data_IF_204455815909
#
_entry.id   IF_204455815909
#
_cell.length_a   1.000
_cell.length_b   1.000
_cell.length_c   1.000
_cell.angle_alpha   90.00
_cell.angle_beta   90.00
_cell.angle_gamma   90.00
#
_symmetry.space_group_name_H-M   'P 1'
#
loop_
_entity.id
_entity.type
_entity.pdbx_description
1 polymer ?
#
# COMPACT_ATOMS: atom_id res chain seq x y z
N UNK A 1 9.09 -12.90 19.08
CA UNK A 1 7.63 -12.19 19.40
C UNK A 1 6.70 -12.91 18.81
N UNK A 2 6.53 -13.81 17.45
CA UNK A 2 5.75 -14.67 16.79
C UNK A 2 5.93 -16.03 17.61
N UNK A 3 6.96 -16.61 18.11
CA UNK A 3 7.16 -17.92 18.89
C UNK A 3 6.34 -17.64 20.10
N UNK A 4 6.88 -16.79 20.50
CA UNK A 4 6.59 -16.13 22.28
C UNK A 4 5.19 -16.21 22.48
N UNK A 5 4.57 -15.50 21.35
CA UNK A 5 2.93 -15.32 21.16
C UNK A 5 2.20 -16.71 21.18
N UNK A 6 2.97 -17.66 20.63
CA UNK A 6 2.38 -19.20 20.39
C UNK A 6 2.97 -20.29 21.88
N UNK A 7 3.36 -19.61 22.28
CA UNK A 7 3.75 -20.31 23.61
C UNK A 7 5.16 -20.55 23.77
N UNK A 8 5.99 -19.96 23.10
CA UNK A 8 7.54 -20.57 23.61
C UNK A 8 8.38 -19.48 24.18
N UNK A 9 9.50 -19.97 24.64
CA UNK A 9 10.11 -18.74 25.71
C UNK A 9 10.35 -17.69 25.22
N UNK A 10 10.51 -16.25 25.96
CA UNK A 10 10.64 -14.56 25.44
C UNK A 10 12.08 -15.04 24.40
N UNK A 11 13.05 -15.76 25.05
CA UNK A 11 14.17 -16.48 24.43
C UNK A 11 14.38 -17.15 23.35
N UNK A 12 13.57 -17.57 22.43
CA UNK A 12 13.62 -18.42 21.21
C UNK A 12 15.55 -19.30 20.93
N UNK A 13 14.83 -20.29 21.23
CA UNK A 13 16.35 -20.75 20.67
C UNK A 13 16.99 -20.13 19.47
N UNK A 14 18.30 -19.82 18.87
CA UNK A 14 18.79 -19.34 17.76
C UNK A 14 18.04 -20.32 16.43
N UNK A 15 18.28 -21.65 16.64
CA UNK A 15 18.18 -22.68 15.44
C UNK A 15 16.16 -22.93 15.23
N UNK A 16 15.74 -22.53 16.55
CA UNK A 16 13.78 -22.20 15.97
C UNK A 16 13.58 -21.35 15.31
N UNK A 17 14.71 -20.00 15.77
CA UNK A 17 14.20 -18.77 15.13
C UNK A 17 14.63 -18.95 13.61
N UNK A 18 15.80 -19.40 12.85
CA UNK A 18 16.18 -19.89 11.92
C UNK A 18 15.27 -20.71 11.03
N UNK A 19 15.07 -21.85 11.85
CA UNK A 19 13.94 -22.76 11.33
C UNK A 19 12.69 -22.49 10.50
N UNK A 20 11.95 -21.53 11.68
CA UNK A 20 10.70 -20.81 10.91
C UNK A 20 10.76 -19.82 10.15
N UNK A 21 12.25 -19.07 10.19
CA UNK A 21 12.53 -18.07 8.86
C UNK A 21 12.70 -18.63 7.98
N UNK A 22 12.96 -20.20 7.41
CA UNK A 22 13.30 -20.55 6.27
C UNK A 22 12.08 -21.08 5.87
N UNK A 23 11.06 -21.91 7.05
CA UNK A 23 9.03 -22.31 6.47
C UNK A 23 8.94 -21.39 6.09
N UNK A 24 8.59 -20.05 6.74
CA UNK A 24 7.78 -18.59 6.73
C UNK A 24 8.29 -18.16 4.95
N UNK A 25 9.55 -18.25 4.91
CA UNK A 25 9.91 -17.33 3.18
C UNK A 25 9.09 -18.45 2.31
N UNK A 26 9.46 -20.01 2.53
CA UNK A 26 9.08 -21.04 1.77
C UNK A 26 7.33 -20.86 1.93
N UNK A 27 6.67 -21.14 2.81
CA UNK A 27 5.04 -20.38 2.79
C UNK A 27 4.68 -19.66 1.91
N UNK A 28 5.50 -18.15 2.19
CA UNK A 28 4.92 -17.05 1.29
C UNK A 28 5.23 -17.07 -0.28
N UNK A 29 6.58 -17.86 -0.68
CA UNK A 29 7.00 -18.10 -1.81
C UNK A 29 5.87 -19.02 -2.55
N UNK A 30 5.67 -20.10 -1.75
CA UNK A 30 4.30 -20.97 -2.58
C UNK A 30 3.06 -20.12 -2.53
N UNK A 31 2.79 -19.65 -1.57
CA UNK A 31 1.30 -18.82 -1.59
C UNK A 31 1.46 -17.79 -2.88
N UNK A 32 2.17 -16.88 -2.83
CA UNK A 32 2.40 -16.09 -3.93
C UNK A 32 2.32 -16.62 -5.42
N UNK A 33 3.17 -17.98 -5.74
CA UNK A 33 2.77 -18.43 -7.11
C UNK A 33 1.25 -19.06 -7.13
N UNK A 34 0.59 -19.57 -6.04
CA UNK A 34 -0.47 -20.01 -5.97
C UNK A 34 -1.71 -18.93 -6.34
N UNK A 35 -0.99 -17.06 -5.76
CA UNK A 35 -2.31 -16.28 -6.35
C UNK A 35 -1.57 -15.73 -7.45
N UNK A 36 -0.49 -15.94 -7.97
CA UNK A 36 0.29 -15.90 -9.37
C UNK A 36 -0.92 -16.29 -10.68
N UNK A 37 -1.42 -17.93 -10.37
CA UNK A 37 -1.96 -18.48 -11.28
C UNK A 37 -3.31 -17.55 -11.65
N UNK A 38 -4.69 -17.68 -10.86
CA UNK A 38 -5.46 -17.15 -11.00
C UNK A 38 -4.97 -15.48 -11.89
N UNK A 39 -4.31 -14.91 -11.32
CA UNK A 39 -4.21 -13.18 -11.93
C UNK A 39 -3.49 -13.69 -13.50
N UNK A 40 -2.48 -14.75 -13.71
CA UNK A 40 -2.49 -14.76 -15.39
C UNK A 40 -3.61 -15.52 -15.76
N UNK A 41 -4.48 -16.45 -15.52
CA UNK A 41 -5.72 -17.23 -15.98
C UNK A 41 -6.54 -15.57 -15.95
N UNK A 42 -6.57 -14.47 -15.41
CA UNK A 42 -7.16 -13.04 -15.57
C UNK A 42 -6.94 -12.26 -16.70
N UNK A 43 -5.06 -12.62 -17.50
CA UNK A 43 -4.32 -11.93 -18.15
C UNK A 43 -3.92 -10.56 -17.43
N UNK A 44 -3.82 -10.59 -16.17
CA UNK A 44 -2.76 -9.88 -15.07
C UNK A 44 -1.85 -10.00 -14.42
N UNK A 45 -1.13 -9.12 -15.10
CA UNK A 45 0.57 -9.32 -14.51
C UNK A 45 1.39 -9.31 -12.83
N UNK A 46 -0.29 -8.44 -12.37
CA UNK A 46 -0.20 -7.79 -10.96
C UNK A 46 -1.16 -8.67 -10.65
N UNK A 47 -0.88 -9.01 -9.02
CA UNK A 47 -1.65 -9.90 -7.94
C UNK A 47 -2.51 -9.05 -7.37
N UNK A 48 -3.82 -9.79 -7.15
CA UNK A 48 -4.53 -8.54 -6.12
C UNK A 48 -5.09 -9.53 -5.11
N UNK A 49 -5.78 -8.30 -4.12
CA UNK A 49 -6.35 -9.72 -3.08
C UNK A 49 -7.12 -10.40 -2.96
N UNK A 50 -7.85 -10.67 -4.19
CA UNK A 50 -8.79 -11.30 -4.48
C UNK A 50 -7.78 -12.83 -5.16
N UNK A 51 -6.96 -12.76 -5.65
CA UNK A 51 -6.27 -13.91 -5.66
C UNK A 51 -5.33 -14.76 -4.70
N UNK A 52 -5.55 -13.89 -3.52
CA UNK A 52 -4.59 -14.34 -2.87
C UNK A 52 -5.95 -15.33 -1.57
N UNK A 53 -7.13 -14.16 -1.71
CA UNK A 53 -8.47 -15.04 -0.92
C UNK A 53 -8.82 -16.28 -2.17
N UNK A 54 -8.28 -16.15 -3.12
CA UNK A 54 -8.75 -17.62 -3.94
C UNK A 54 -7.37 -18.44 -3.93
N UNK A 55 -6.31 -18.32 -3.62
CA UNK A 55 -5.20 -19.18 -3.07
C UNK A 55 -5.89 -20.00 -1.94
N UNK A 56 -6.03 -18.98 -0.64
CA UNK A 56 -6.60 -19.73 0.22
C UNK A 56 -7.96 -20.42 0.87
N UNK A 57 -8.80 -20.47 -0.61
CA UNK A 57 -9.88 -21.03 -0.57
C UNK A 57 -10.80 -22.10 -0.21
N UNK A 58 -9.73 -23.11 0.00
CA UNK A 58 -9.39 -24.05 0.50
C UNK A 58 -9.69 -24.79 1.98
N UNK A 59 -8.98 -23.60 2.54
CA UNK A 59 -8.36 -23.06 4.52
C UNK A 59 -9.29 -22.30 4.61
N UNK A 60 -10.52 -22.35 4.97
CA UNK A 60 -11.19 -21.69 5.89
C UNK A 60 -10.78 -20.67 7.24
N UNK A 61 -9.97 -20.99 7.41
CA UNK A 61 -9.50 -20.46 8.57
C UNK A 61 -8.38 -19.20 8.35
N UNK A 62 -7.36 -19.48 7.35
CA UNK A 62 -6.52 -19.10 6.15
C UNK A 62 -7.82 -17.29 5.54
N UNK A 63 -8.79 -17.99 5.15
CA UNK A 63 -9.47 -16.79 4.44
C UNK A 63 -10.55 -16.24 5.45
N UNK A 64 -11.08 -16.75 6.43
CA UNK A 64 -11.90 -15.86 7.46
C UNK A 64 -10.82 -14.83 8.50
N UNK A 65 -8.96 -15.31 8.28
CA UNK A 65 -8.41 -14.08 9.12
C UNK A 65 -7.96 -13.01 8.30
N UNK A 66 -7.98 -13.31 6.90
CA UNK A 66 -7.29 -12.44 6.01
C UNK A 66 -8.78 -11.42 6.15
N UNK A 67 -9.96 -12.04 5.98
CA UNK A 67 -11.73 -10.50 6.20
C UNK A 67 -11.37 -9.86 6.92
N UNK A 68 -11.20 -10.64 8.21
CA UNK A 68 -11.31 -10.03 9.44
C UNK A 68 -10.18 -8.82 9.43
N UNK A 69 -8.92 -9.62 9.30
CA UNK A 69 -7.74 -8.52 9.38
C UNK A 69 -8.33 -7.12 8.56
N UNK A 70 -8.39 -7.05 7.44
CA UNK A 70 -9.21 -6.48 6.17
C UNK A 70 -10.27 -5.37 6.71
N UNK A 71 -11.45 -6.06 7.29
CA UNK A 71 -12.62 -5.26 8.07
C UNK A 71 -11.87 -4.65 8.91
N UNK A 72 -11.35 -5.14 10.24
CA UNK A 72 -10.06 -4.28 11.29
C UNK A 72 -9.62 -2.81 10.28
N UNK A 73 -8.90 -3.33 9.55
CA UNK A 73 -8.38 -2.33 8.90
C UNK A 73 -8.81 -1.28 8.70
N UNK A 74 -10.13 -1.34 7.66
CA UNK A 74 -11.12 -0.16 7.02
C UNK A 74 -11.56 0.31 8.66
N UNK A 75 -12.18 -0.74 9.42
CA UNK A 75 -12.90 0.40 10.60
C UNK A 75 -11.87 1.31 11.24
N UNK A 76 -10.42 1.16 11.78
CA UNK A 76 -9.51 1.42 12.22
C UNK A 76 -9.34 2.48 11.03
N UNK A 77 -8.93 3.19 9.70
CA UNK A 77 -8.62 4.15 9.09
C UNK A 77 -10.25 4.77 8.92
N UNK A 78 -11.29 4.45 8.97
CA UNK A 78 -12.46 5.35 9.22
C UNK A 78 -12.56 6.06 10.75
N UNK A 79 -11.96 5.45 12.06
CA UNK A 79 -11.99 6.15 13.26
C UNK A 79 -10.72 7.46 12.93
N UNK A 80 -9.88 6.93 12.36
CA UNK A 80 -8.71 8.01 11.61
C UNK A 80 -9.03 8.91 11.16
N UNK A 81 -10.07 8.88 9.96
CA UNK A 81 -10.56 10.05 9.64
C UNK A 81 -11.50 10.69 10.17
N UNK A 82 -12.24 10.37 11.20
CA UNK A 82 -13.26 11.28 11.61
C UNK A 82 -12.39 11.89 12.98
N UNK A 83 -11.52 11.02 13.77
CA UNK A 83 -10.64 12.12 14.45
C UNK A 83 -10.48 13.34 13.71
N UNK A 84 -9.29 12.96 12.65
CA UNK A 84 -8.70 14.44 11.67
C UNK A 84 -9.87 15.54 11.44
N UNK A 85 -11.36 14.75 10.93
CA UNK A 85 -12.53 16.06 10.78
C UNK A 85 -12.35 16.71 11.77
N UNK A 86 -12.43 16.24 13.17
CA UNK A 86 -13.00 16.76 14.43
C UNK A 86 -11.48 17.98 14.82
N UNK A 87 -10.61 17.64 14.43
CA UNK A 87 -9.27 18.19 14.42
C UNK A 87 -9.66 19.64 14.17
N UNK A 88 -9.50 19.61 12.72
CA UNK A 88 -10.12 20.65 12.15
C UNK A 88 -10.74 21.35 12.24
N UNK A 89 -12.37 20.86 12.64
CA UNK A 89 -13.46 21.89 13.39
C UNK A 89 -13.02 22.83 14.44
N UNK A 90 -11.54 22.24 15.26
CA UNK A 90 -11.42 22.76 16.52
C UNK A 90 -10.75 23.63 16.23
N UNK A 91 -9.83 23.51 15.45
CA UNK A 91 -8.00 23.99 14.56
C UNK A 91 -9.50 25.54 13.62
N UNK A 92 -10.35 25.12 12.46
CA UNK A 92 -11.07 26.22 12.24
C UNK A 92 -12.18 27.52 13.28
N UNK A 93 -12.86 26.58 14.65
CA UNK A 93 -13.33 27.18 15.23
C UNK A 93 -12.04 28.11 16.11
N UNK A 94 -10.58 27.69 16.46
CA UNK A 94 -9.76 28.60 16.93
C UNK A 94 -9.33 29.56 15.95
N UNK A 95 -9.04 29.62 14.09
CA UNK A 95 -8.47 30.17 13.52
C UNK A 95 -9.37 30.66 12.61
N UNK A 96 -10.96 30.75 12.66
CA UNK A 96 -11.41 31.98 11.99
C UNK A 96 -11.33 32.91 12.70
N UNK A 97 -10.90 33.12 13.55
CA UNK A 97 -10.65 34.36 13.98
C UNK A 97 -9.01 34.81 14.04
N UNK A 98 -8.19 34.70 13.42
CA UNK A 98 -6.46 34.38 12.84
C UNK A 98 -6.33 33.75 11.33
N UNK A 99 -6.58 35.08 10.81
CA UNK A 99 -5.93 34.71 9.19
C UNK A 99 -6.26 33.84 8.33
N UNK A 100 -7.10 34.62 7.37
CA UNK A 100 -7.11 33.75 5.59
C UNK A 100 -6.24 33.75 5.52
N UNK A 101 -5.67 32.93 4.58
CA UNK A 101 -4.67 32.57 3.46
C UNK A 101 -4.88 31.17 3.04
N UNK A 102 -5.56 30.99 1.38
CA UNK A 102 -5.62 30.00 0.62
C UNK A 102 -4.51 29.46 0.55
N UNK A 103 -4.09 28.07 0.69
CA UNK A 103 -3.22 27.01 0.34
C UNK A 103 -4.03 25.39 0.10
N UNK A 104 -4.05 25.24 -1.11
CA UNK A 104 -4.92 24.72 -2.30
C UNK A 104 -4.25 23.03 -1.58
N UNK A 105 -4.75 22.53 -1.51
CA UNK A 105 -4.49 21.32 -1.24
C UNK A 105 -4.14 20.46 -2.70
N UNK A 106 -3.10 19.85 -2.70
CA UNK A 106 -2.48 19.07 -3.20
C UNK A 106 -3.00 17.68 -3.24
N UNK A 107 -3.55 17.05 -4.21
CA UNK A 107 -4.08 15.70 -4.31
C UNK A 107 -3.16 14.49 -4.14
N UNK A 108 -2.90 13.98 -2.78
CA UNK A 108 -2.18 13.29 -2.69
C UNK A 108 -2.50 11.78 -3.84
N UNK A 109 -2.57 11.49 -4.75
CA UNK A 109 -2.89 10.17 -5.93
C UNK A 109 -1.56 9.79 -6.04
N UNK A 110 -0.55 9.14 -5.69
CA UNK A 110 0.18 8.18 -5.55
C UNK A 110 0.08 6.77 -6.65
N UNK A 111 -0.59 7.15 -7.47
CA UNK A 111 -0.77 6.11 -8.73
C UNK A 111 0.71 5.89 -9.45
N UNK A 112 1.50 5.10 -9.13
CA UNK A 112 2.72 4.74 -9.94
C UNK A 112 2.52 4.48 -10.85
N UNK A 113 2.14 5.52 -12.11
CA UNK A 113 2.34 5.41 -13.57
C UNK A 113 3.62 5.30 -13.61
N UNK A 114 4.26 4.46 -14.40
CA UNK A 114 5.92 4.71 -15.01
C UNK A 114 5.15 4.65 -16.34
N UNK A 115 4.76 6.11 -16.98
CA UNK A 115 4.56 6.16 -18.63
C UNK A 115 5.94 6.89 -18.68
N UNK A 116 6.10 6.17 -19.74
CA UNK A 116 7.33 6.61 -20.62
C UNK A 116 7.60 8.38 -21.01
N UNK A 117 8.51 8.95 -20.50
CA UNK A 117 8.61 10.61 -21.32
C UNK A 117 8.41 10.74 -22.42
N UNK A 118 7.62 11.87 -22.47
CA UNK A 118 7.53 12.89 -23.69
C UNK A 118 8.45 13.95 -23.60
N UNK A 119 9.76 13.51 -24.44
CA UNK A 119 10.54 14.72 -24.51
C UNK A 119 9.63 16.43 -25.17
N UNK A 120 9.89 17.31 -24.55
CA UNK A 120 9.70 18.38 -24.64
C UNK A 120 10.40 19.33 -26.14
N UNK A 121 9.74 19.83 -26.80
CA UNK A 121 10.15 20.47 -28.61
C UNK A 121 11.10 21.55 -28.31
N UNK A 122 12.16 21.77 -28.33
CA UNK A 122 12.99 23.00 -28.13
C UNK A 122 12.35 23.63 -29.44
N UNK A 123 12.04 25.06 -29.08
CA UNK A 123 12.36 26.23 -30.27
C UNK A 123 13.43 26.23 -30.70
N UNK A 124 13.77 26.46 -32.15
CA UNK A 124 14.70 26.69 -32.51
C UNK A 124 14.54 28.08 -33.19
N UNK A 125 15.95 28.69 -32.55
CA UNK A 125 15.68 30.51 -33.07
C UNK A 125 16.56 30.69 -34.30
N UNK A 126 15.69 31.39 -35.32
CA UNK A 126 16.10 31.52 -36.78
C UNK A 126 17.02 32.41 -36.75
N UNK A 127 18.22 32.81 -37.96
CA UNK A 127 19.56 33.46 -37.61
C UNK A 127 19.20 34.62 -38.61
N UNK A 128 19.51 35.86 -37.91
CA UNK A 128 19.35 36.61 -38.64
C UNK A 128 20.15 37.27 -39.73
N UNK A 129 19.92 37.08 -40.93
CA UNK A 129 20.82 37.62 -42.33
C UNK A 129 21.53 38.89 -41.99
N UNK A 130 22.59 39.16 -42.43
CA UNK A 130 23.76 40.16 -42.78
C UNK A 130 22.76 41.15 -43.67
N UNK A 131 22.79 42.47 -42.85
CA UNK A 131 22.66 43.49 -44.31
C UNK A 131 24.07 44.06 -44.70
N UNK A 132 23.99 44.81 -45.81
CA UNK A 132 25.00 44.88 -46.99
C UNK A 132 25.89 46.42 -46.16
#
# INVERSE_FOLDING_TARGET
>A
MLLYAHGDVPNSLPGTIRVLDEMLSDFIIELCFEADRPAQLAGRQKVKLEDFKFACRKDPLKLGKIEEVFERKAEIDAARKAVDVSDDKITKTGVENMVGEELGEADDDADTQIVGGKRGKYKKKEPKEPKD
#
